data_IF_104772994440
#
_entry.id   IF_104772994440
#
_cell.length_a   1.000
_cell.length_b   1.000
_cell.length_c   1.000
_cell.angle_alpha   90.00
_cell.angle_beta   90.00
_cell.angle_gamma   90.00
#
_symmetry.space_group_name_H-M   'P 1'
#
loop_
_entity.id
_entity.type
_entity.pdbx_description
1 polymer ?
#
# COMPACT_ATOMS: atom_id res chain seq x y z
N UNK A 1 -16.77 -1.05 -9.60
CA UNK A 1 -16.84 0.13 -8.25
C UNK A 1 -15.61 1.51 -9.02
N UNK A 2 -16.07 2.72 -8.05
CA UNK A 2 -15.17 3.56 -8.16
C UNK A 2 -14.34 4.01 -7.17
N UNK A 3 -12.85 4.74 -7.59
CA UNK A 3 -12.28 4.94 -6.60
C UNK A 3 -11.40 6.48 -6.58
N UNK A 4 -11.29 6.87 -5.68
CA UNK A 4 -10.18 8.32 -5.94
C UNK A 4 -8.50 7.96 -6.49
N UNK A 5 -8.78 6.79 -5.33
CA UNK A 5 -6.94 6.36 -5.74
C UNK A 5 -6.80 5.06 -5.87
N UNK A 6 -5.85 4.61 -6.14
CA UNK A 6 -5.21 3.49 -6.95
C UNK A 6 -3.50 3.45 -6.59
N UNK A 7 -3.24 2.45 -5.90
CA UNK A 7 -1.83 1.86 -5.28
C UNK A 7 -1.25 0.80 -5.82
N UNK A 8 -0.59 1.09 -6.71
CA UNK A 8 0.09 -0.51 -7.19
C UNK A 8 1.27 -0.82 -6.20
N UNK A 9 1.24 -1.65 -5.38
CA UNK A 9 2.51 -1.98 -4.51
C UNK A 9 1.78 -1.85 -2.68
N UNK A 10 2.15 -3.19 -1.96
CA UNK A 10 1.36 -3.23 -0.39
C UNK A 10 3.47 -3.24 0.04
N UNK A 11 3.93 -2.44 -0.40
CA UNK A 11 5.71 -2.53 0.13
C UNK A 11 4.78 -0.85 1.45
N UNK A 12 6.25 -0.38 2.56
CA UNK A 12 6.41 0.60 3.10
C UNK A 12 5.81 1.47 2.48
N UNK A 13 6.15 1.82 1.46
CA UNK A 13 5.41 3.44 0.90
C UNK A 13 4.02 3.42 0.32
N UNK A 14 3.49 2.15 -0.21
CA UNK A 14 2.28 2.09 -0.40
C UNK A 14 1.65 1.98 0.79
N UNK A 15 1.51 1.48 1.55
CA UNK A 15 0.78 1.20 2.50
C UNK A 15 1.03 2.77 3.22
N UNK A 16 2.05 3.43 3.95
CA UNK A 16 2.04 4.81 4.40
C UNK A 16 1.26 5.61 3.40
N UNK A 17 1.15 5.57 2.64
CA UNK A 17 0.60 6.51 1.42
C UNK A 17 -0.89 6.79 1.54
N UNK A 18 -1.51 4.87 1.41
CA UNK A 18 -2.84 4.31 1.83
C UNK A 18 -3.74 5.09 3.21
N UNK A 19 -2.35 5.04 4.49
CA UNK A 19 -2.66 5.19 5.98
C UNK A 19 -2.83 7.21 5.81
N UNK A 20 -2.22 7.81 4.92
CA UNK A 20 -2.37 9.81 5.00
C UNK A 20 -3.58 9.89 3.83
N UNK A 21 -4.10 8.90 2.98
CA UNK A 21 -5.24 9.41 2.04
C UNK A 21 -6.34 9.85 3.09
N UNK A 22 -7.23 10.53 3.01
CA UNK A 22 -8.16 11.62 3.94
C UNK A 22 -9.52 10.44 3.85
N UNK A 23 -10.03 10.10 4.76
CA UNK A 23 -10.81 9.07 4.99
C UNK A 23 -12.42 9.29 4.40
N UNK A 24 -12.72 10.78 3.59
CA UNK A 24 -13.75 10.50 2.86
C UNK A 24 -13.31 9.89 1.20
N UNK A 25 -12.21 9.95 1.45
CA UNK A 25 -11.78 9.39 -0.08
C UNK A 25 -11.97 7.48 -0.65
N UNK A 26 -12.04 7.08 -1.25
CA UNK A 26 -11.69 5.36 -1.14
C UNK A 26 -10.93 5.08 -1.74
N UNK A 27 -9.50 4.37 -1.46
CA UNK A 27 -8.65 4.13 -2.17
C UNK A 27 -8.72 2.53 -2.20
N UNK A 28 -8.04 1.93 -3.30
CA UNK A 28 -7.84 0.69 -3.27
C UNK A 28 -5.95 0.55 -3.58
N UNK A 29 -5.81 -0.55 -2.76
CA UNK A 29 -4.41 -1.32 -2.58
C UNK A 29 -4.11 -2.34 -3.64
N UNK A 30 -3.24 -2.83 -4.49
CA UNK A 30 -3.01 -3.76 -5.65
C UNK A 30 -1.80 -4.54 -5.01
N UNK A 31 -1.81 -5.98 -4.88
CA UNK A 31 -0.17 -6.55 -4.94
C UNK A 31 -0.33 -7.42 -5.59
N UNK A 32 1.11 -7.38 -5.95
CA UNK A 32 1.21 -8.78 -7.26
C UNK A 32 1.25 -10.32 -6.30
N UNK A 33 1.31 -9.80 -5.08
CA UNK A 33 1.46 -11.29 -4.26
C UNK A 33 1.07 -10.88 -2.77
N UNK A 34 0.78 -11.92 -1.78
CA UNK A 34 0.95 -11.51 -0.12
C UNK A 34 1.95 -10.12 0.25
N UNK A 35 1.90 -9.50 1.14
CA UNK A 35 2.01 -8.65 1.44
C UNK A 35 3.15 -8.37 2.07
N UNK A 36 3.66 -9.98 2.88
CA UNK A 36 4.80 -10.34 3.56
C UNK A 36 6.10 -10.52 2.62
N UNK A 37 5.55 -11.05 1.22
CA UNK A 37 6.84 -10.80 -0.22
C UNK A 37 7.16 -9.41 -0.64
N UNK A 38 6.77 -8.26 0.04
CA UNK A 38 7.56 -7.21 -0.12
C UNK A 38 8.93 -6.88 0.31
N UNK A 39 9.75 -6.74 -0.91
CA UNK A 39 11.32 -6.49 -0.11
C UNK A 39 11.47 -5.68 1.54
N UNK A 40 10.34 -4.62 1.59
CA UNK A 40 10.24 -3.75 2.61
C UNK A 40 10.03 -4.35 4.28
N UNK A 41 9.23 -5.82 4.05
CA UNK A 41 9.18 -6.49 5.01
C UNK A 41 10.04 -7.30 5.50
N UNK A 42 11.00 -7.47 4.73
CA UNK A 42 12.46 -8.35 4.88
C UNK A 42 13.19 -7.65 5.47
N UNK A 43 13.32 -6.21 5.44
CA UNK A 43 14.25 -5.21 5.80
C UNK A 43 15.13 -5.15 7.37
N UNK A 44 16.37 -5.83 7.91
CA UNK A 44 16.68 -5.90 8.43
C UNK A 44 18.06 -4.68 9.17
N UNK A 45 18.29 -3.79 8.39
CA UNK A 45 18.77 -2.57 8.84
C UNK A 45 19.03 -1.46 9.54
N UNK A 46 17.64 -1.22 10.34
CA UNK A 46 16.87 -0.06 10.70
C UNK A 46 17.04 0.54 9.63
#
# INVERSE_FOLDING_TARGET
>A
MKYDYIIIGSGAAGLYLACNIPENKKCILLSKSDQSACNTYLAQGG
#
